data_IF_622765097015
#
_entry.id   IF_622765097015
#
_cell.length_a   1.000
_cell.length_b   1.000
_cell.length_c   1.000
_cell.angle_alpha   90.00
_cell.angle_beta   90.00
_cell.angle_gamma   90.00
#
_symmetry.space_group_name_H-M   'P 1'
#
loop_
_entity.id
_entity.type
_entity.pdbx_description
1 polymer ?
#
# COMPACT_ATOMS: atom_id res chain seq x y z
N UNK A 1 4.45 32.60 -47.21
CA UNK A 1 5.24 31.34 -47.03
C UNK A 1 4.96 30.91 -45.73
N UNK A 2 4.38 30.03 -45.30
CA UNK A 2 4.32 29.67 -44.04
C UNK A 2 5.39 28.52 -43.25
N UNK A 3 5.93 29.30 -41.99
CA UNK A 3 6.85 28.33 -41.24
C UNK A 3 5.90 27.19 -40.51
N UNK A 4 6.40 26.26 -40.59
CA UNK A 4 5.73 24.86 -39.62
C UNK A 4 6.23 24.99 -38.51
N UNK A 5 5.76 24.65 -37.44
CA UNK A 5 6.27 24.72 -35.91
C UNK A 5 6.30 23.25 -35.79
N UNK A 6 7.59 22.54 -36.22
CA UNK A 6 7.51 21.42 -35.51
C UNK A 6 7.41 21.21 -33.84
N UNK A 7 6.21 20.96 -33.31
CA UNK A 7 6.18 20.02 -32.23
C UNK A 7 6.52 18.88 -31.87
N UNK A 8 7.62 18.79 -31.13
CA UNK A 8 8.71 17.67 -30.67
C UNK A 8 7.66 17.15 -29.32
N UNK A 9 6.95 16.33 -29.61
CA UNK A 9 6.00 15.66 -28.32
C UNK A 9 7.27 14.90 -27.34
N UNK A 10 7.25 15.73 -26.38
CA UNK A 10 8.17 14.62 -24.97
C UNK A 10 7.42 13.49 -24.73
N UNK A 11 8.13 12.56 -24.33
CA UNK A 11 7.67 11.59 -23.86
C UNK A 11 7.07 11.52 -22.46
N UNK A 12 5.88 10.95 -21.56
CA UNK A 12 5.38 11.31 -20.77
C UNK A 12 6.07 10.00 -19.52
N UNK A 13 6.73 10.78 -18.82
CA UNK A 13 6.99 10.41 -17.88
C UNK A 13 6.29 8.81 -17.29
N UNK A 14 7.16 7.28 -17.24
CA UNK A 14 6.06 6.59 -16.77
C UNK A 14 5.65 6.96 -15.54
N UNK A 15 4.55 6.73 -14.95
CA UNK A 15 4.43 6.94 -13.33
C UNK A 15 5.29 5.49 -12.37
N UNK A 16 5.47 5.57 -11.38
CA UNK A 16 6.12 4.73 -11.14
C UNK A 16 5.11 3.32 -10.37
N UNK A 17 5.51 2.28 -10.46
CA UNK A 17 4.33 0.83 -10.73
C UNK A 17 4.27 0.76 -9.04
N UNK A 18 2.93 1.02 -8.51
CA UNK A 18 2.63 0.37 -6.90
C UNK A 18 2.95 -0.63 -6.55
N UNK A 19 3.99 -0.81 -5.50
CA UNK A 19 4.44 -1.76 -4.65
C UNK A 19 3.75 -2.65 -5.01
N UNK A 20 4.56 -3.81 -5.01
CA UNK A 20 3.52 -5.51 -4.87
C UNK A 20 3.00 -5.36 -3.36
N UNK A 21 1.96 -5.73 -3.07
CA UNK A 21 1.95 -6.62 -1.56
C UNK A 21 3.14 -6.88 -1.01
N UNK A 22 3.15 -8.30 -1.75
CA UNK A 22 4.53 -9.28 -1.21
C UNK A 22 5.63 -8.11 -0.48
N UNK A 23 5.97 -7.16 -1.22
CA UNK A 23 7.30 -6.82 -0.77
C UNK A 23 6.75 -5.39 0.79
N UNK A 24 5.93 -5.05 0.21
CA UNK A 24 5.03 -4.40 1.61
C UNK A 24 4.95 -5.29 2.93
N UNK A 25 4.30 -6.11 2.60
CA UNK A 25 4.43 -7.53 3.76
C UNK A 25 6.31 -8.04 4.31
N UNK A 26 6.97 -8.02 3.59
CA UNK A 26 8.51 -8.06 4.16
C UNK A 26 9.11 -7.34 4.36
N UNK A 27 8.84 -5.47 3.95
CA UNK A 27 9.66 -4.50 4.43
C UNK A 27 9.06 -4.22 5.66
N UNK A 28 7.48 -4.51 5.91
CA UNK A 28 6.73 -4.33 6.90
C UNK A 28 7.11 -5.23 8.35
N UNK A 29 7.45 -6.63 7.88
CA UNK A 29 8.38 -7.72 8.94
C UNK A 29 9.63 -6.91 9.05
N UNK A 30 10.96 -6.57 8.32
CA UNK A 30 11.89 -5.72 8.70
C UNK A 30 11.80 -4.20 9.27
N UNK A 31 11.00 -3.85 9.20
CA UNK A 31 11.03 -2.03 9.82
C UNK A 31 10.52 -2.70 11.36
N UNK A 32 9.67 -3.90 11.45
CA UNK A 32 9.28 -4.14 13.00
C UNK A 32 10.57 -4.68 13.75
N UNK A 33 11.18 -5.96 13.04
CA UNK A 33 12.57 -6.01 13.66
C UNK A 33 13.65 -5.06 14.35
N UNK A 34 13.42 -4.60 13.06
CA UNK A 34 14.69 -3.32 13.39
C UNK A 34 14.27 -2.12 14.62
N UNK A 35 12.96 -1.75 14.43
CA UNK A 35 12.47 -1.17 15.31
C UNK A 35 12.69 -1.59 16.62
N UNK A 36 12.54 -3.23 17.20
CA UNK A 36 12.15 -3.64 18.74
C UNK A 36 13.92 -3.96 18.87
N UNK A 37 15.07 -3.85 17.57
CA UNK A 37 16.58 -3.70 18.22
C UNK A 37 16.90 -2.48 18.41
N UNK A 38 16.48 -1.47 17.95
CA UNK A 38 16.75 0.36 18.00
C UNK A 38 15.78 0.43 19.40
N UNK A 39 14.65 -0.04 20.00
CA UNK A 39 13.96 0.21 20.96
C UNK A 39 14.75 -0.46 22.12
N UNK A 40 15.22 -1.48 21.91
CA UNK A 40 16.13 -2.17 23.31
C UNK A 40 18.08 -1.43 23.02
N UNK A 41 18.14 -1.04 21.89
CA UNK A 41 19.74 -0.16 22.05
C UNK A 41 18.87 1.27 22.80
N UNK A 42 18.09 1.99 22.75
CA UNK A 42 17.76 3.44 23.54
C UNK A 42 17.82 2.64 24.79
N UNK A 43 17.36 1.64 25.09
CA UNK A 43 17.47 1.45 26.66
C UNK A 43 18.40 1.13 27.61
N UNK A 44 19.08 1.00 26.57
CA UNK A 44 20.60 0.59 27.08
C UNK A 44 21.29 1.79 27.25
N UNK A 45 20.91 2.26 25.99
CA UNK A 45 22.06 3.71 26.05
C UNK A 45 21.55 4.71 27.33
N UNK A 46 19.85 4.69 27.64
CA UNK A 46 19.73 5.59 28.86
C UNK A 46 19.94 5.04 30.00
N UNK A 47 20.49 3.56 29.98
CA UNK A 47 21.08 3.24 31.36
C UNK A 47 22.48 3.51 31.72
N UNK A 48 23.33 3.75 30.19
CA UNK A 48 24.53 4.06 30.21
C UNK A 48 24.98 5.33 30.79
N UNK A 49 23.64 6.14 29.88
CA UNK A 49 23.76 7.89 30.38
C UNK A 49 23.46 7.76 31.84
N UNK A 50 22.27 7.00 32.50
CA UNK A 50 22.15 7.31 34.06
C UNK A 50 23.33 6.56 34.43
N UNK A 51 23.89 5.91 34.27
CA UNK A 51 25.14 5.04 35.40
C UNK A 51 25.92 5.79 34.97
N UNK A 52 26.51 6.76 34.17
CA UNK A 52 27.72 7.94 33.83
C UNK A 52 27.44 9.35 34.76
N UNK A 53 26.25 9.53 34.94
CA UNK A 53 25.55 11.31 34.98
C UNK A 53 25.54 12.23 34.12
N UNK A 54 25.90 11.64 32.69
CA UNK A 54 25.79 12.33 31.58
C UNK A 54 24.64 12.18 30.89
N UNK A 55 23.60 12.93 31.09
CA UNK A 55 22.36 13.26 29.77
C UNK A 55 22.55 13.91 29.07
N UNK A 56 22.37 13.36 27.98
CA UNK A 56 22.09 13.90 26.65
C UNK A 56 20.82 13.98 26.08
N UNK A 57 20.09 14.70 26.10
CA UNK A 57 18.45 14.97 26.00
C UNK A 57 18.52 14.93 24.49
N UNK A 58 19.84 15.75 23.67
CA UNK A 58 19.89 15.70 22.47
C UNK A 58 19.64 14.27 21.15
N UNK A 59 20.73 13.43 21.94
CA UNK A 59 20.93 12.24 21.22
C UNK A 59 19.42 11.36 21.49
N UNK A 60 19.07 11.50 22.80
CA UNK A 60 17.89 10.57 23.19
C UNK A 60 16.34 11.07 22.22
N UNK A 61 16.22 12.39 21.46
CA UNK A 61 15.41 12.70 20.55
C UNK A 61 15.58 12.35 19.15
N UNK A 62 16.94 12.16 18.69
CA UNK A 62 17.30 12.14 18.07
C UNK A 62 16.80 10.59 17.20
N UNK A 63 17.34 9.68 18.32
CA UNK A 63 16.81 8.36 18.60
C UNK A 63 15.47 8.11 18.87
N UNK A 64 14.51 8.64 19.31
CA UNK A 64 13.03 8.50 19.18
C UNK A 64 12.66 8.88 17.83
N UNK A 65 13.05 10.15 17.26
CA UNK A 65 13.04 10.64 15.92
C UNK A 65 12.95 9.18 15.26
N UNK A 66 13.77 8.82 15.08
CA UNK A 66 14.46 7.47 13.84
C UNK A 66 13.06 6.54 14.36
N UNK A 67 12.99 6.39 15.66
CA UNK A 67 11.92 5.31 16.04
C UNK A 67 10.56 5.53 15.42
N UNK A 68 10.32 6.59 15.81
CA UNK A 68 8.53 7.63 15.45
C UNK A 68 8.40 7.33 13.92
N UNK A 69 9.61 7.26 12.94
CA UNK A 69 9.88 7.57 11.84
C UNK A 69 9.25 6.08 11.10
N UNK A 70 10.06 5.20 11.78
CA UNK A 70 10.15 3.72 11.32
C UNK A 70 8.22 3.28 12.01
N UNK A 71 7.97 3.36 12.85
CA UNK A 71 6.40 3.24 12.82
C UNK A 71 5.39 3.95 12.08
N UNK A 72 5.90 5.37 11.78
CA UNK A 72 5.28 6.14 10.42
C UNK A 72 5.10 5.24 9.28
N UNK A 73 6.35 4.67 9.12
CA UNK A 73 6.35 3.72 7.56
C UNK A 73 5.33 2.40 7.68
N UNK A 74 5.55 1.86 9.10
CA UNK A 74 4.78 0.84 9.13
C UNK A 74 3.61 0.76 9.92
N UNK A 75 2.85 1.88 9.66
CA UNK A 75 1.49 2.53 9.70
C UNK A 75 1.34 2.69 8.42
N UNK A 76 2.08 3.48 7.28
CA UNK A 76 1.77 3.44 5.53
C UNK A 76 1.61 2.82 4.70
N UNK A 77 2.47 1.68 5.47
CA UNK A 77 2.56 0.32 4.77
C UNK A 77 1.16 -0.83 5.46
N UNK A 78 0.53 -0.48 6.65
CA UNK A 78 -0.33 -1.07 6.63
C UNK A 78 -1.82 -0.70 6.15
N UNK A 79 -1.62 0.72 6.20
CA UNK A 79 -2.66 1.72 5.27
C UNK A 79 -3.21 1.02 3.77
N UNK A 80 -1.52 0.85 3.45
CA UNK A 80 -1.30 0.24 1.80
C UNK A 80 -2.11 -1.09 1.39
N UNK A 81 -1.55 -1.85 2.50
CA UNK A 81 -1.83 -3.31 2.38
C UNK A 81 -3.79 -3.46 2.77
N UNK A 82 -4.17 -2.70 3.38
CA UNK A 82 -5.57 -2.58 4.07
C UNK A 82 -6.39 -2.11 2.58
N UNK A 83 -6.35 -0.86 1.95
CA UNK A 83 -6.79 -0.47 0.91
C UNK A 83 -6.25 -1.34 -0.02
N UNK A 84 -5.40 -2.06 -0.31
CA UNK A 84 -5.40 -3.17 -1.40
C UNK A 84 -6.00 -4.00 -1.35
N UNK A 85 -6.41 -4.48 -0.15
CA UNK A 85 -7.12 -5.88 0.51
C UNK A 85 -8.43 -5.38 -0.08
N UNK A 86 -8.95 -4.39 0.47
CA UNK A 86 -10.20 -3.44 0.32
C UNK A 86 -10.58 -3.87 -1.62
N UNK A 87 -9.73 -3.12 -2.18
CA UNK A 87 -10.26 -3.44 -3.28
C UNK A 87 -10.13 -4.05 -4.52
N UNK A 88 -9.47 -5.47 -3.45
CA UNK A 88 -9.56 -6.97 -3.85
C UNK A 88 -10.92 -7.82 -3.43
N UNK A 89 -11.42 -7.03 -2.72
CA UNK A 89 -12.63 -7.99 -1.80
C UNK A 89 -13.70 -6.94 -2.79
N UNK A 90 -13.45 -5.72 -2.83
CA UNK A 90 -14.81 -5.14 -3.55
C UNK A 90 -14.71 -5.14 -4.99
N UNK A 91 -13.69 -5.90 -6.08
CA UNK A 91 -13.43 -6.06 -7.47
C UNK A 91 -14.07 -8.10 -7.33
N UNK A 92 -14.82 -8.17 -8.73
CA UNK A 92 -15.32 -8.89 -9.56
C UNK A 92 -14.46 -9.49 -10.98
N UNK A 93 -14.83 -10.28 -11.66
CA UNK A 93 -14.58 -10.48 -12.64
C UNK A 93 -15.85 -10.64 -13.67
N UNK A 94 -15.95 -9.74 -14.90
CA UNK A 94 -16.95 -9.96 -16.02
C UNK A 94 -16.63 -11.52 -16.53
N UNK A 95 -17.90 -12.01 -17.41
CA UNK A 95 -17.26 -13.32 -18.21
C UNK A 95 -16.29 -12.87 -19.29
N UNK A 96 -16.28 -11.56 -19.74
CA UNK A 96 -15.34 -11.19 -20.45
C UNK A 96 -13.84 -11.15 -19.90
N UNK A 97 -13.69 -11.71 -18.40
CA UNK A 97 -12.31 -11.35 -18.19
C UNK A 97 -11.63 -10.34 -17.21
N UNK A 98 -12.71 -8.87 -17.74
CA UNK A 98 -11.90 -7.71 -17.89
C UNK A 98 -12.69 -7.77 -15.67
N UNK A 99 -11.99 -7.33 -15.05
CA UNK A 99 -12.04 -6.85 -13.65
C UNK A 99 -13.35 -5.30 -13.41
N UNK A 100 -13.78 -5.43 -12.54
CA UNK A 100 -15.23 -4.68 -12.35
C UNK A 100 -15.18 -4.36 -10.74
N UNK A 101 -15.81 -3.41 -10.24
CA UNK A 101 -16.50 -2.89 -9.00
C UNK A 101 -17.52 -3.57 -8.73
N UNK A 102 -17.39 -4.22 -7.49
CA UNK A 102 -18.94 -4.65 -6.88
C UNK A 102 -19.91 -3.39 -6.66
N UNK A 103 -21.43 -3.70 -8.01
CA UNK A 103 -22.07 -2.42 -7.58
C UNK A 103 -22.19 -1.94 -8.73
N UNK A 104 -21.18 -2.06 -9.48
CA UNK A 104 -21.18 -1.86 -11.37
C UNK A 104 -22.31 -2.66 -12.05
N UNK A 105 -22.92 -1.98 -12.55
CA UNK A 105 -24.54 -1.74 -13.52
C UNK A 105 -23.92 -2.38 -14.86
N UNK A 106 -22.75 -1.99 -15.36
CA UNK A 106 -21.92 -2.24 -16.80
C UNK A 106 -21.14 -2.82 -16.93
N UNK A 107 -20.02 -3.89 -17.10
CA UNK A 107 -18.27 -3.33 -17.85
C UNK A 107 -18.21 -2.52 -18.76
N UNK A 108 -17.04 -1.91 -17.88
CA UNK A 108 -16.28 -1.02 -18.91
C UNK A 108 -15.75 -1.23 -20.51
N UNK A 109 -15.70 -2.88 -20.38
CA UNK A 109 -14.98 -3.35 -21.67
C UNK A 109 -16.15 -3.67 -22.68
N UNK A 110 -16.68 -4.32 -22.19
CA UNK A 110 -17.55 -4.87 -22.99
C UNK A 110 -18.95 -4.82 -22.92
N UNK A 111 -19.57 -3.84 -22.33
CA UNK A 111 -20.82 -3.17 -22.43
C UNK A 111 -21.81 -4.17 -21.36
N UNK A 112 -21.99 -5.34 -21.26
CA UNK A 112 -22.62 -6.34 -20.37
C UNK A 112 -23.30 -5.63 -19.27
N UNK A 113 -24.31 -6.13 -18.96
CA UNK A 113 -24.89 -5.44 -18.08
C UNK A 113 -24.70 -6.63 -16.98
N UNK A 114 -24.00 -6.25 -15.57
CA UNK A 114 -23.68 -7.32 -14.82
C UNK A 114 -24.48 -7.28 -13.63
N UNK A 115 -25.61 -8.25 -13.49
CA UNK A 115 -26.58 -8.79 -12.84
C UNK A 115 -25.67 -8.41 -11.20
N UNK A 116 -26.86 -7.61 -10.60
CA UNK A 116 -26.30 -7.53 -8.89
C UNK A 116 -26.07 -8.98 -8.40
N UNK A 117 -25.21 -9.32 -8.19
CA UNK A 117 -24.56 -10.58 -7.92
C UNK A 117 -24.70 -9.94 -5.96
N UNK A 118 -25.14 -9.80 -5.54
CA UNK A 118 -25.91 -10.01 -4.37
C UNK A 118 -25.11 -11.19 -3.61
N UNK A 119 -24.38 -11.27 -2.82
CA UNK A 119 -23.53 -12.30 -2.22
C UNK A 119 -24.10 -13.90 -2.30
N UNK A 120 -23.66 -14.55 -2.87
CA UNK A 120 -24.17 -16.18 -2.76
C UNK A 120 -25.86 -16.51 -2.79
N UNK A 121 -25.84 -17.37 -3.77
CA UNK A 121 -26.55 -18.82 -4.19
C UNK A 121 -26.13 -19.62 -5.81
N UNK A 122 -25.80 -20.57 -5.61
CA UNK A 122 -25.36 -21.70 -6.78
C UNK A 122 -26.04 -21.69 -7.48
N UNK A 123 -25.79 -22.45 -8.89
CA UNK A 123 -27.00 -22.64 -10.26
C UNK A 123 -27.64 -23.37 -9.83
N UNK A 124 -29.18 -23.22 -9.29
CA UNK A 124 -29.92 -24.45 -9.64
C UNK A 124 -30.41 -24.34 -10.86
N UNK A 125 -29.73 -25.66 -11.48
CA UNK A 125 -30.12 -25.94 -12.86
C UNK A 125 -30.85 -26.53 -13.15
N UNK A 126 -32.04 -26.01 -13.24
CA UNK A 126 -34.01 -26.61 -13.96
C UNK A 126 -34.46 -25.87 -14.70
N UNK A 127 -34.82 -26.97 -15.46
CA UNK A 127 -35.99 -26.60 -16.60
C UNK A 127 -35.10 -25.30 -18.36
N UNK A 128 -35.17 -26.07 -19.80
CA UNK A 128 -36.33 -26.45 -20.67
C UNK A 128 -35.40 -27.39 -21.22
#
# INVERSE_FOLDING_TARGET
>A
MPRQRETTSAPARAAPTPPVPRELRRERKSLLVVREERLRDLGGLALEMYKRDRFNAGLVVERCAELVAMEARVHEIDALLDGSSRLRRGSATCVCGAPFLLGARFCATCGRPMAEATAGTGPDRGAR
#
